data_IF_167881016268
#
_entry.id   IF_167881016268
#
_cell.length_a   1.000
_cell.length_b   1.000
_cell.length_c   1.000
_cell.angle_alpha   90.00
_cell.angle_beta   90.00
_cell.angle_gamma   90.00
#
_symmetry.space_group_name_H-M   'P 1'
#
loop_
_entity.id
_entity.type
_entity.pdbx_description
1 polymer ?
#
# COMPACT_ATOMS: atom_id res chain seq x y z
N UNK A 1 -18.52 -11.41 9.74
CA UNK A 1 -16.95 -10.43 9.94
C UNK A 1 -16.73 -10.57 8.18
N UNK A 2 -16.89 -9.54 7.66
CA UNK A 2 -16.29 -9.23 6.38
C UNK A 2 -15.02 -8.95 6.25
N UNK A 3 -13.83 -9.95 5.63
CA UNK A 3 -12.43 -9.52 5.60
C UNK A 3 -11.97 -8.88 4.50
N UNK A 4 -11.41 -7.47 5.07
CA UNK A 4 -10.59 -6.51 4.33
C UNK A 4 -9.55 -6.56 4.06
N UNK A 5 -8.19 -6.47 2.67
CA UNK A 5 -6.63 -7.12 3.22
C UNK A 5 -6.33 -5.57 2.59
N UNK A 6 -5.13 -4.89 3.41
CA UNK A 6 -4.67 -4.21 3.15
C UNK A 6 -3.04 -4.47 2.83
N UNK A 7 -2.65 -4.27 1.49
CA UNK A 7 -1.43 -4.58 1.38
C UNK A 7 -0.50 -2.88 1.75
N UNK A 8 0.43 -3.01 2.08
CA UNK A 8 1.16 -2.17 3.20
C UNK A 8 2.58 -2.46 3.24
N UNK A 9 3.62 -1.61 2.88
CA UNK A 9 5.25 -1.42 3.06
C UNK A 9 5.42 -1.77 4.48
N UNK A 10 6.65 -2.78 4.50
CA UNK A 10 6.66 -3.12 5.98
C UNK A 10 7.77 -2.00 6.73
N UNK A 11 7.94 -0.56 6.34
CA UNK A 11 8.81 0.50 7.01
C UNK A 11 7.48 1.14 7.84
N UNK A 12 8.12 1.57 9.35
CA UNK A 12 7.43 2.31 10.32
C UNK A 12 6.08 3.05 9.87
N UNK A 13 6.60 3.59 8.89
CA UNK A 13 6.07 5.36 8.78
C UNK A 13 4.50 4.43 7.71
N UNK A 14 4.79 3.66 6.58
CA UNK A 14 3.88 2.54 6.20
C UNK A 14 3.13 1.96 6.79
N UNK A 15 3.60 1.17 7.78
CA UNK A 15 2.67 0.36 8.77
C UNK A 15 1.80 1.26 9.32
N UNK A 16 2.71 2.26 10.36
CA UNK A 16 1.14 3.37 10.73
C UNK A 16 0.43 3.71 9.82
N UNK A 17 0.66 4.32 8.77
CA UNK A 17 -0.85 4.62 7.84
C UNK A 17 -1.71 3.59 7.38
N UNK A 18 -0.77 2.41 7.33
CA UNK A 18 -1.92 1.37 7.06
C UNK A 18 -2.64 1.34 8.51
N UNK A 19 -2.53 1.22 9.70
CA UNK A 19 -3.12 1.20 11.14
C UNK A 19 -3.98 2.39 11.21
N UNK A 20 -3.33 3.65 10.56
CA UNK A 20 -4.55 4.63 10.81
C UNK A 20 -5.48 4.39 10.34
N UNK A 21 -5.65 3.78 8.40
CA UNK A 21 -6.44 3.67 8.09
C UNK A 21 -7.14 2.37 8.43
N UNK A 22 -6.61 1.06 8.84
CA UNK A 22 -7.43 0.42 9.71
C UNK A 22 -8.35 0.67 10.50
N UNK A 23 -7.58 1.39 11.44
CA UNK A 23 -8.92 1.75 12.77
C UNK A 23 -9.73 2.84 12.08
N UNK A 24 -9.70 3.54 11.25
CA UNK A 24 -10.77 4.28 10.31
C UNK A 24 -11.78 3.43 10.01
N UNK A 25 -11.64 2.51 9.13
CA UNK A 25 -12.25 1.38 8.84
C UNK A 25 -13.21 1.04 9.34
N UNK A 26 -12.51 0.04 10.43
CA UNK A 26 -13.09 -1.00 11.44
C UNK A 26 -14.31 0.16 12.34
N UNK A 27 -14.07 1.32 12.76
CA UNK A 27 -14.69 2.41 13.41
C UNK A 27 -16.03 2.57 13.13
N UNK A 28 -15.88 3.09 11.53
CA UNK A 28 -17.36 2.95 10.46
C UNK A 28 -17.73 2.09 10.15
N UNK A 29 -17.11 0.96 10.19
CA UNK A 29 -17.82 -0.43 9.48
C UNK A 29 -17.41 -1.52 10.65
N UNK A 30 -18.12 -1.57 11.94
CA UNK A 30 -17.80 -2.58 12.87
C UNK A 30 -18.01 -4.10 12.32
N UNK A 31 -18.31 -4.20 11.28
CA UNK A 31 -18.61 -5.61 10.88
C UNK A 31 -17.76 -6.41 9.75
N UNK A 32 -16.42 -5.28 9.27
CA UNK A 32 -14.98 -5.06 8.63
C UNK A 32 -14.36 -5.53 9.88
N UNK A 33 -13.34 -6.46 9.52
CA UNK A 33 -12.17 -7.03 9.75
C UNK A 33 -11.39 -6.22 8.92
N UNK A 34 -9.90 -6.13 9.18
CA UNK A 34 -9.08 -5.59 8.85
C UNK A 34 -8.02 -6.54 8.82
N UNK A 35 -7.10 -6.67 7.78
CA UNK A 35 -5.68 -7.58 7.92
C UNK A 35 -4.99 -6.49 7.03
N UNK A 36 -3.74 -6.56 7.67
CA UNK A 36 -2.27 -6.05 6.70
C UNK A 36 -1.58 -7.15 6.16
N UNK A 37 -1.30 -6.87 5.38
CA UNK A 37 -0.32 -7.92 4.12
C UNK A 37 0.89 -7.08 3.94
N UNK A 38 1.44 -7.17 5.21
CA UNK A 38 3.17 -6.41 4.69
C UNK A 38 3.99 -7.22 4.52
N UNK A 39 4.51 -6.11 3.11
CA UNK A 39 5.15 -6.07 2.18
C UNK A 39 6.39 -6.12 2.34
N UNK A 40 7.74 -6.89 1.87
CA UNK A 40 8.74 -6.20 1.72
C UNK A 40 9.17 -5.45 0.08
N UNK A 41 9.37 -4.55 -0.26
CA UNK A 41 9.66 -4.24 -1.19
C UNK A 41 11.30 -4.23 -1.33
N UNK A 42 11.39 -3.92 -2.86
CA UNK A 42 12.83 -4.16 -3.25
C UNK A 42 13.42 -2.49 -2.76
N UNK A 43 12.66 -1.94 -3.12
CA UNK A 43 13.35 -0.38 -2.26
C UNK A 43 13.53 -0.27 -0.88
N UNK A 44 12.99 -0.88 0.01
CA UNK A 44 13.12 -1.32 1.21
C UNK A 44 14.67 -2.22 1.72
N UNK A 45 14.89 -2.91 0.63
CA UNK A 45 15.93 -3.76 0.19
C UNK A 45 17.22 -2.80 -0.08
N UNK A 46 17.16 -1.86 -0.57
CA UNK A 46 18.30 -1.35 -1.39
C UNK A 46 18.57 -0.06 -0.43
N UNK A 47 18.75 0.32 0.41
CA UNK A 47 19.53 1.81 1.19
C UNK A 47 20.74 2.17 0.98
N UNK A 48 21.53 1.34 0.19
CA UNK A 48 23.08 2.10 -0.12
C UNK A 48 23.08 2.77 -1.24
N UNK A 49 22.25 3.04 -2.08
CA UNK A 49 22.19 3.92 -3.76
C UNK A 49 20.99 4.72 -3.86
N UNK A 50 21.33 6.05 -3.94
CA UNK A 50 20.70 6.84 -4.20
C UNK A 50 19.11 6.53 -5.38
N UNK A 51 18.29 6.57 -4.53
CA UNK A 51 17.06 6.35 -5.29
C UNK A 51 16.91 6.49 -7.05
N UNK A 52 17.59 8.34 -7.09
CA UNK A 52 17.75 8.79 -8.51
C UNK A 52 18.16 7.73 -9.64
N UNK A 53 19.19 6.99 -8.70
CA UNK A 53 19.79 5.89 -9.83
C UNK A 53 19.59 4.77 -9.80
N UNK A 54 18.48 4.12 -9.14
CA UNK A 54 17.80 2.35 -9.39
C UNK A 54 16.84 2.84 -10.58
N UNK A 55 16.40 3.94 -11.03
CA UNK A 55 15.66 3.92 -12.54
C UNK A 55 14.42 2.86 -12.47
N UNK A 56 13.69 3.28 -12.50
CA UNK A 56 12.32 3.07 -12.87
C UNK A 56 10.99 3.91 -12.48
N UNK A 57 9.46 3.61 -12.83
CA UNK A 57 8.89 4.19 -12.40
C UNK A 57 8.45 2.83 -11.56
N UNK A 58 7.49 3.24 -10.21
CA UNK A 58 7.09 2.48 -9.57
C UNK A 58 8.23 1.84 -8.54
N UNK A 59 8.98 2.01 -7.94
CA UNK A 59 9.75 1.33 -7.14
C UNK A 59 9.38 0.79 -5.95
N UNK A 60 8.15 1.88 -5.11
CA UNK A 60 7.61 1.54 -3.93
C UNK A 60 6.03 1.23 -3.79
N UNK A 61 5.60 0.86 -5.30
CA UNK A 61 4.09 0.65 -5.45
C UNK A 61 3.94 -0.56 -6.04
N UNK A 62 4.89 -0.84 -6.96
CA UNK A 62 4.80 -2.32 -7.83
C UNK A 62 4.47 -3.37 -6.85
N UNK A 63 4.79 -4.00 -6.13
CA UNK A 63 4.63 -5.05 -5.46
C UNK A 63 3.73 -5.18 -4.60
N UNK A 64 2.82 -3.81 -4.23
CA UNK A 64 1.46 -3.52 -3.32
C UNK A 64 0.82 -3.95 -4.41
N UNK A 65 0.80 -3.52 -5.99
CA UNK A 65 -0.10 -3.76 -6.98
C UNK A 65 -0.35 -5.34 -7.46
N UNK A 66 1.10 -5.84 -7.29
CA UNK A 66 1.13 -6.69 -7.70
C UNK A 66 0.22 -8.07 -6.63
N UNK A 67 0.14 -7.44 -5.86
CA UNK A 67 -0.82 -8.13 -4.83
C UNK A 67 -2.29 -7.80 -4.83
N UNK A 68 -2.84 -6.94 -4.90
CA UNK A 68 -3.93 -6.45 -5.31
C UNK A 68 -4.50 -6.70 -7.03
N UNK A 69 -3.62 -6.99 -7.90
CA UNK A 69 -4.05 -7.48 -9.31
C UNK A 69 -4.01 -9.05 -8.90
N UNK A 70 -3.25 -9.83 -8.33
CA UNK A 70 -3.67 -11.26 -8.23
C UNK A 70 -4.45 -11.94 -7.05
N UNK A 71 -5.65 -10.58 -6.24
CA UNK A 71 -6.63 -10.45 -5.05
C UNK A 71 -5.67 -11.31 -4.08
N UNK A 72 -4.45 -10.82 -3.88
CA UNK A 72 -3.96 -11.02 -2.46
C UNK A 72 -4.40 -10.17 -1.04
N UNK A 73 -4.66 -8.89 -1.80
CA UNK A 73 -5.13 -7.70 -0.85
C UNK A 73 -5.87 -6.86 -1.89
N UNK A 74 -6.90 -5.68 -1.15
CA UNK A 74 -8.00 -5.45 -1.71
C UNK A 74 -8.06 -3.76 -1.84
N UNK A 75 -7.28 -3.37 -1.30
CA UNK A 75 -6.02 -1.76 -0.93
C UNK A 75 -4.96 -1.94 -1.22
N UNK A 76 -4.47 -0.37 -1.76
CA UNK A 76 -3.39 -0.15 -0.67
C UNK A 76 -3.33 1.24 -0.04
N UNK A 77 -1.98 1.23 1.10
CA UNK A 77 -2.29 2.41 1.14
C UNK A 77 -0.48 3.07 1.28
N UNK A 78 -0.60 4.25 0.93
CA UNK A 78 0.33 4.97 0.34
C UNK A 78 0.50 6.73 0.79
N UNK A 79 1.66 7.08 1.23
CA UNK A 79 1.65 9.04 1.05
C UNK A 79 1.75 8.66 -0.47
N UNK A 80 0.62 9.71 -0.71
CA UNK A 80 0.40 10.45 -1.63
C UNK A 80 1.67 10.47 -3.02
N UNK A 81 2.29 11.35 -2.29
CA UNK A 81 4.19 11.93 -2.93
C UNK A 81 4.43 10.64 -3.53
N UNK A 82 4.48 9.13 -3.49
CA UNK A 82 4.48 8.12 -3.76
C UNK A 82 3.96 7.38 -4.66
N UNK A 83 2.61 7.79 -4.86
CA UNK A 83 1.75 7.49 -5.94
C UNK A 83 2.16 7.75 -7.25
N UNK A 84 2.05 6.75 -8.15
CA UNK A 84 2.46 7.35 -9.58
C UNK A 84 1.66 7.96 -10.11
N UNK A 85 1.62 8.89 -11.07
CA UNK A 85 1.29 9.30 -12.18
C UNK A 85 0.23 8.42 -12.76
N UNK A 86 0.98 7.24 -13.33
CA UNK A 86 0.05 6.47 -14.48
C UNK A 86 -0.29 5.19 -13.56
N UNK A 87 -1.61 5.21 -13.38
CA UNK A 87 -1.80 3.92 -12.43
C UNK A 87 -2.48 2.48 -13.48
N UNK A 88 -1.58 1.64 -13.24
CA UNK A 88 -1.51 0.43 -14.17
C UNK A 88 -3.39 -0.03 -14.27
N UNK A 89 -3.97 -0.47 -15.43
CA UNK A 89 -5.35 -0.76 -15.91
C UNK A 89 -5.41 -2.27 -14.88
N UNK A 90 -6.44 -1.59 -14.11
CA UNK A 90 -7.48 -2.46 -13.05
C UNK A 90 -7.10 -2.53 -11.78
N UNK A 91 -6.31 -1.01 -11.75
CA UNK A 91 -6.61 -0.44 -10.43
C UNK A 91 -6.85 1.13 -10.86
N UNK A 92 -7.38 1.47 -9.14
CA UNK A 92 -7.48 2.79 -9.46
C UNK A 92 -7.44 3.45 -7.74
N UNK A 93 -7.29 5.15 -7.72
CA UNK A 93 -6.70 5.99 -6.58
C UNK A 93 -8.29 6.20 -5.97
N UNK A 94 -8.76 5.37 -5.24
CA UNK A 94 -10.17 5.35 -5.03
C UNK A 94 -10.43 6.40 -3.51
N UNK A 95 -9.38 6.79 -2.89
CA UNK A 95 -9.33 7.72 -1.75
C UNK A 95 -8.13 8.89 -1.35
N UNK A 96 -8.30 10.35 -1.33
CA UNK A 96 -7.24 10.77 -0.69
C UNK A 96 -7.59 10.86 1.19
N UNK A 97 -7.30 10.80 2.02
CA UNK A 97 -7.74 11.03 3.31
C UNK A 97 -6.55 12.27 3.90
N UNK A 98 -7.66 13.40 4.66
CA UNK A 98 -7.32 14.41 5.57
C UNK A 98 -6.82 13.97 6.42
#
# INVERSE_FOLDING_TARGET
MEKLVIATRASNLALWQAYHIKERIETTFPEVKVVLNEITSKGDKILDKPLALIGGKGHFTKELEDEMLEGNAHLAVHSLKDVPTYIPEGLELCAITT
#
